data_IF_523118334816
#
_entry.id   IF_523118334816
#
_cell.length_a   1.000
_cell.length_b   1.000
_cell.length_c   1.000
_cell.angle_alpha   90.00
_cell.angle_beta   90.00
_cell.angle_gamma   90.00
#
_symmetry.space_group_name_H-M   'P 1'
#
loop_
_entity.id
_entity.type
_entity.pdbx_description
1 polymer ?
#
# COMPACT_ATOMS: atom_id res chain seq x y z
N UNK A 1 25.85 4.33 -19.01
CA UNK A 1 24.25 3.73 -18.57
C UNK A 1 24.52 2.71 -17.55
N UNK A 2 24.36 3.09 -16.49
CA UNK A 2 23.42 1.63 -16.11
C UNK A 2 22.28 1.32 -16.24
N UNK A 3 21.47 0.78 -16.47
CA UNK A 3 20.32 0.66 -16.37
C UNK A 3 19.80 0.46 -14.83
N UNK A 4 19.22 1.57 -14.74
CA UNK A 4 18.15 1.82 -13.82
C UNK A 4 17.63 0.24 -13.56
N UNK A 5 17.99 -0.15 -12.15
CA UNK A 5 17.15 -1.21 -11.46
C UNK A 5 15.86 -1.48 -11.36
N UNK A 6 15.05 -2.25 -12.21
CA UNK A 6 13.66 -2.02 -11.92
C UNK A 6 12.99 -2.50 -10.76
N UNK A 7 11.80 -2.26 -10.05
CA UNK A 7 11.67 -2.85 -8.60
C UNK A 7 10.93 -4.46 -9.19
N UNK A 8 11.17 -5.38 -8.06
CA UNK A 8 11.03 -6.90 -8.40
C UNK A 8 9.82 -7.00 -7.66
N UNK A 9 8.52 -7.77 -7.85
CA UNK A 9 7.69 -8.06 -7.44
C UNK A 9 7.67 -9.68 -7.22
N UNK A 10 7.06 -10.16 -5.77
CA UNK A 10 6.67 -11.77 -5.64
C UNK A 10 6.03 -12.06 -6.92
N UNK A 11 6.63 -13.00 -7.44
CA UNK A 11 6.07 -14.01 -8.54
C UNK A 11 5.74 -15.43 -8.79
N UNK A 12 4.79 -16.47 -8.78
CA UNK A 12 5.33 -17.58 -8.58
C UNK A 12 6.82 -18.83 -9.82
N UNK A 13 7.03 -18.16 -10.63
CA UNK A 13 8.42 -18.36 -11.29
C UNK A 13 9.73 -18.17 -10.85
N UNK A 14 10.29 -19.18 -10.79
CA UNK A 14 11.70 -19.44 -9.76
C UNK A 14 12.81 -19.07 -10.94
N UNK A 15 12.59 -18.63 -12.06
CA UNK A 15 13.22 -18.28 -12.78
C UNK A 15 13.68 -16.33 -12.95
N UNK A 16 12.56 -15.92 -12.18
CA UNK A 16 12.75 -14.17 -12.05
C UNK A 16 13.46 -13.76 -10.60
N UNK A 17 14.37 -12.64 -10.50
CA UNK A 17 14.78 -12.38 -9.83
C UNK A 17 13.31 -11.85 -8.26
N UNK A 18 13.60 -12.50 -7.27
CA UNK A 18 12.78 -12.26 -6.04
C UNK A 18 13.11 -11.45 -4.93
N UNK A 19 12.40 -10.47 -4.47
CA UNK A 19 12.78 -9.30 -3.54
C UNK A 19 13.32 -9.87 -2.59
N UNK A 20 14.10 -9.03 -2.08
CA UNK A 20 15.10 -9.58 -0.75
C UNK A 20 13.98 -9.23 0.19
N UNK A 21 13.59 -10.08 1.34
CA UNK A 21 13.22 -9.38 2.60
C UNK A 21 14.32 -9.50 3.90
N UNK A 22 13.70 -8.46 4.47
CA UNK A 22 14.50 -8.26 5.82
C UNK A 22 13.86 -9.29 6.87
N UNK A 23 14.72 -10.20 8.10
CA UNK A 23 14.30 -10.97 8.88
C UNK A 23 13.26 -10.60 9.82
N UNK A 24 12.60 -11.42 10.61
CA UNK A 24 11.39 -11.29 11.92
C UNK A 24 12.29 -10.41 12.86
N UNK A 25 11.61 -9.19 13.13
CA UNK A 25 12.11 -8.37 14.27
C UNK A 25 13.47 -7.62 13.52
N UNK A 26 13.79 -7.21 11.78
CA UNK A 26 14.78 -5.92 11.70
C UNK A 26 13.62 -5.35 10.86
N UNK A 27 14.21 -4.20 10.54
CA UNK A 27 14.24 -3.13 9.71
C UNK A 27 13.97 -3.61 8.14
N UNK A 28 12.28 -3.17 7.60
CA UNK A 28 12.11 -3.59 6.45
C UNK A 28 13.25 -3.22 5.56
N UNK A 29 13.16 -4.17 4.74
CA UNK A 29 13.70 -3.56 3.29
C UNK A 29 13.50 -2.53 2.51
N UNK A 30 14.13 -1.41 2.07
CA UNK A 30 12.93 -0.51 1.37
C UNK A 30 13.98 -0.19 0.11
N UNK A 31 13.28 -0.17 -1.09
CA UNK A 31 13.18 0.24 -2.58
C UNK A 31 12.68 1.45 -2.56
N UNK A 32 13.58 2.06 -3.41
CA UNK A 32 13.12 3.71 -3.99
C UNK A 32 13.65 3.90 -5.69
N UNK A 33 12.74 4.14 -6.44
CA UNK A 33 12.84 3.78 -7.84
C UNK A 33 12.21 5.23 -8.10
N UNK A 34 12.84 6.32 -8.83
CA UNK A 34 12.71 7.77 -9.50
C UNK A 34 12.60 7.63 -10.94
N UNK A 35 11.45 8.07 -11.66
CA UNK A 35 11.02 8.27 -13.37
C UNK A 35 11.33 7.08 -13.86
N UNK A 36 11.07 5.95 -13.43
CA UNK A 36 11.03 4.81 -14.06
C UNK A 36 9.91 4.71 -15.85
N UNK A 37 10.67 4.53 -16.68
CA UNK A 37 10.22 4.61 -17.59
C UNK A 37 8.55 3.13 -18.09
N UNK A 38 8.97 2.37 -17.47
CA UNK A 38 7.95 0.86 -17.74
C UNK A 38 7.96 0.62 -15.74
N UNK A 39 7.28 -0.30 -15.45
CA UNK A 39 6.77 -0.89 -14.41
C UNK A 39 7.18 -2.85 -14.64
N UNK A 40 7.78 -3.60 -13.89
CA UNK A 40 6.99 -4.81 -14.36
C UNK A 40 5.96 -5.35 -14.64
N UNK A 41 5.13 -6.21 -15.46
CA UNK A 41 4.04 -6.91 -14.99
C UNK A 41 4.18 -7.47 -14.12
N UNK A 42 4.44 -8.21 -14.11
CA UNK A 42 3.98 -9.04 -12.59
C UNK A 42 4.15 -8.85 -11.47
N UNK A 43 4.13 -6.87 -10.91
CA UNK A 43 3.74 -6.33 -10.16
C UNK A 43 2.52 -5.82 -10.26
N UNK A 44 1.54 -6.01 -11.44
CA UNK A 44 0.17 -5.87 -11.23
C UNK A 44 -0.27 -4.80 -11.29
N UNK A 45 0.47 -3.27 -11.19
CA UNK A 45 0.46 -1.97 -11.26
C UNK A 45 0.38 -1.95 -12.88
N UNK A 46 -0.47 -1.09 -13.16
CA UNK A 46 -0.79 -0.46 -14.39
C UNK A 46 0.89 -0.37 -15.00
N UNK A 47 1.16 -0.91 -16.36
CA UNK A 47 2.83 -1.17 -16.85
C UNK A 47 2.74 -0.13 -18.18
N UNK A 48 1.37 0.21 -18.43
CA UNK A 48 1.63 1.82 -19.82
C UNK A 48 2.15 2.67 -19.34
N UNK A 49 2.21 3.01 -18.36
CA UNK A 49 2.73 4.82 -17.71
C UNK A 49 4.28 4.31 -17.43
N UNK A 50 4.78 5.39 -17.28
CA UNK A 50 5.71 5.68 -16.55
C UNK A 50 5.88 5.94 -14.97
N UNK A 51 6.41 5.99 -14.14
CA UNK A 51 6.35 6.28 -12.47
C UNK A 51 7.13 7.41 -12.31
N UNK A 52 6.53 8.19 -11.51
CA UNK A 52 7.32 9.37 -11.39
C UNK A 52 8.24 8.87 -9.99
N UNK A 53 7.99 7.85 -9.19
CA UNK A 53 8.46 7.60 -7.72
C UNK A 53 7.22 6.04 -6.94
N UNK A 54 8.75 5.12 -7.06
CA UNK A 54 7.55 3.99 -6.68
C UNK A 54 8.54 3.65 -5.19
N UNK A 55 7.87 3.28 -4.30
CA UNK A 55 8.44 2.84 -2.92
C UNK A 55 8.34 0.91 -3.23
N UNK A 56 8.93 0.37 -2.63
CA UNK A 56 8.61 -0.90 -1.88
C UNK A 56 9.31 -0.71 -0.59
N UNK A 57 8.39 -1.75 0.24
CA UNK A 57 8.87 -2.36 1.36
C UNK A 57 8.84 -3.80 1.73
N UNK A 58 9.51 -4.41 2.24
CA UNK A 58 9.55 -5.90 2.23
C UNK A 58 10.35 -6.38 3.15
N UNK A 59 9.72 -7.73 4.30
CA UNK A 59 10.03 -7.78 5.50
C UNK A 59 9.15 -9.20 5.66
N UNK A 60 9.79 -9.99 6.50
CA UNK A 60 9.59 -10.89 6.54
C UNK A 60 8.65 -10.51 8.67
N UNK A 61 7.75 -11.46 8.87
CA UNK A 61 6.88 -11.14 10.32
C UNK A 61 6.35 -12.21 10.78
N UNK A 62 6.17 -12.29 12.15
CA UNK A 62 5.69 -13.47 12.67
C UNK A 62 4.43 -13.31 12.70
N UNK A 63 3.54 -14.12 12.70
CA UNK A 63 1.98 -14.20 12.38
C UNK A 63 1.47 -15.74 12.05
N UNK A 64 0.68 -15.90 13.50
CA UNK A 64 0.49 -17.48 13.44
C UNK A 64 -1.06 -18.01 12.82
N UNK A 65 -1.74 -16.63 12.30
CA UNK A 65 -2.93 -16.45 11.92
C UNK A 65 -3.02 -16.86 10.46
N UNK A 66 -4.49 -17.00 9.60
CA UNK A 66 -4.61 -17.60 8.07
C UNK A 66 -4.97 -16.35 7.26
N UNK A 67 -4.95 -16.46 6.12
CA UNK A 67 -5.52 -16.00 5.10
C UNK A 67 -6.68 -14.79 4.84
N UNK A 68 -7.80 -15.52 5.68
CA UNK A 68 -9.06 -14.83 6.43
C UNK A 68 -8.57 -13.51 7.60
N UNK A 69 -7.74 -13.67 8.31
CA UNK A 69 -7.57 -12.96 9.44
C UNK A 69 -6.60 -11.62 8.43
N UNK A 70 -5.83 -11.88 7.26
CA UNK A 70 -4.90 -10.93 6.84
C UNK A 70 -5.97 -10.27 5.76
N UNK A 71 -6.74 -11.33 5.05
CA UNK A 71 -7.83 -10.13 4.55
C UNK A 71 -8.87 -9.51 5.36
N UNK A 72 -9.32 -10.03 6.72
CA UNK A 72 -9.69 -8.95 7.53
C UNK A 72 -9.70 -8.03 8.02
N UNK A 73 -7.92 -7.67 7.96
CA UNK A 73 -7.08 -6.62 8.79
C UNK A 73 -7.23 -5.82 7.49
N UNK A 74 -6.99 -5.71 5.74
CA UNK A 74 -7.54 -5.24 4.68
C UNK A 74 -8.78 -4.77 5.07
N UNK A 75 -9.74 -5.59 5.16
CA UNK A 75 -11.46 -4.85 4.87
C UNK A 75 -11.50 -3.94 6.04
N UNK A 76 -10.95 -4.41 7.21
CA UNK A 76 -11.21 -3.11 8.46
C UNK A 76 -10.78 -2.04 8.14
N UNK A 77 -11.26 -1.13 6.80
CA UNK A 77 -11.31 0.51 6.15
C UNK A 77 -10.62 1.22 7.71
N UNK A 78 -12.05 1.32 8.53
CA UNK A 78 -12.10 2.48 9.78
C UNK A 78 -11.45 2.17 10.64
N UNK A 79 -10.43 1.27 10.91
CA UNK A 79 -9.29 1.21 11.61
C UNK A 79 -7.88 1.99 10.88
N UNK A 80 -7.86 2.23 9.62
CA UNK A 80 -6.73 3.10 9.41
C UNK A 80 -6.64 4.47 9.75
N UNK A 81 -7.92 4.95 10.63
CA UNK A 81 -8.02 6.00 11.42
C UNK A 81 -6.98 5.82 12.37
N UNK A 82 -6.47 5.10 13.30
CA UNK A 82 -5.93 5.04 14.15
C UNK A 82 -4.33 5.23 13.79
N UNK A 83 -3.85 4.72 12.83
CA UNK A 83 -2.61 4.46 12.12
C UNK A 83 -1.84 5.71 11.84
N UNK A 84 -0.92 5.74 12.45
CA UNK A 84 0.31 6.79 12.50
C UNK A 84 1.66 6.61 11.52
N UNK A 85 1.77 7.97 11.35
CA UNK A 85 2.84 7.76 10.04
C UNK A 85 4.15 9.06 10.48
N UNK A 86 5.46 8.50 10.30
CA UNK A 86 5.97 10.11 10.91
C UNK A 86 5.82 11.08 9.54
N UNK A 87 5.57 12.19 10.06
CA UNK A 87 5.59 13.18 9.15
C UNK A 87 7.15 14.25 9.09
N UNK A 88 7.38 14.19 7.85
CA UNK A 88 9.41 14.84 7.94
C UNK A 88 9.12 16.09 7.10
N UNK A 89 7.66 16.81 7.33
CA UNK A 89 7.32 17.95 7.33
C UNK A 89 7.21 19.06 8.95
N UNK A 90 6.43 18.36 9.58
CA UNK A 90 5.92 18.45 10.99
C UNK A 90 6.97 17.85 12.04
N UNK A 91 8.40 17.05 11.71
CA UNK A 91 9.08 16.25 12.49
C UNK A 91 8.24 15.78 13.74
N UNK A 92 7.15 14.71 13.64
CA UNK A 92 6.56 14.42 14.51
C UNK A 92 5.70 13.29 13.68
N UNK A 93 5.03 12.58 14.61
CA UNK A 93 3.96 11.39 14.43
C UNK A 93 2.59 12.05 13.99
N UNK A 94 2.00 11.78 12.89
CA UNK A 94 0.49 12.21 12.49
C UNK A 94 -0.39 10.92 12.24
N UNK A 95 -1.49 10.86 12.52
CA UNK A 95 -2.49 9.87 11.42
C UNK A 95 -2.27 10.15 10.18
N UNK A 96 -2.38 9.14 9.55
CA UNK A 96 -2.47 8.58 8.53
C UNK A 96 -3.71 9.50 7.33
N UNK A 97 -4.60 9.28 7.77
CA UNK A 97 -6.31 9.73 7.84
C UNK A 97 -6.71 10.07 8.75
N UNK A 98 -7.63 10.69 8.85
CA UNK A 98 -8.48 11.38 9.92
C UNK A 98 -9.74 10.91 9.34
N UNK A 99 -10.30 10.05 8.61
CA UNK A 99 -11.46 9.44 8.45
C UNK A 99 -11.20 7.97 6.96
N UNK A 100 -11.84 7.28 7.82
CA UNK A 100 -11.64 6.21 6.54
C UNK A 100 -12.98 5.66 6.85
N UNK A 101 -13.34 5.24 5.43
CA UNK A 101 -15.00 4.58 5.44
C UNK A 101 -15.07 3.15 4.08
N UNK A 102 -15.79 2.26 4.49
CA UNK A 102 -15.85 1.29 3.36
C UNK A 102 -16.96 1.84 2.71
N UNK A 103 -17.31 2.05 1.09
CA UNK A 103 -18.36 2.35 0.07
C UNK A 103 -18.89 1.00 0.07
N UNK A 104 -20.49 1.02 -0.48
CA UNK A 104 -21.07 0.30 -1.18
C UNK A 104 -20.79 0.29 -2.25
N UNK A 105 -20.50 1.62 -3.33
CA UNK A 105 -20.01 1.63 -4.92
C UNK A 105 -18.45 3.06 -4.27
N UNK A 106 -18.00 3.50 -5.96
CA UNK A 106 -17.62 4.86 -5.98
C UNK A 106 -18.17 5.80 -5.41
N UNK A 107 -19.54 5.80 -5.08
CA UNK A 107 -20.07 6.97 -4.51
C UNK A 107 -19.40 7.25 -2.73
N UNK A 108 -18.65 8.43 -3.09
CA UNK A 108 -18.65 8.95 -1.29
C UNK A 108 -19.00 9.24 -0.70
N UNK A 109 -20.53 9.18 -0.77
CA UNK A 109 -21.62 9.47 -0.29
C UNK A 109 -22.12 7.72 0.29
N UNK A 110 -21.80 6.81 -0.08
CA UNK A 110 -22.52 5.55 0.11
C UNK A 110 -21.70 4.23 0.86
N UNK A 111 -21.46 4.88 1.91
CA UNK A 111 -20.90 4.16 3.45
C UNK A 111 -21.04 3.05 3.92
N UNK A 112 -20.55 2.02 4.12
CA UNK A 112 -20.78 0.88 5.29
C UNK A 112 -20.18 0.89 6.12
N UNK A 113 -20.66 -0.21 6.99
CA UNK A 113 -19.43 -0.87 8.11
C UNK A 113 -18.53 -1.69 6.82
N UNK A 114 -17.04 -1.37 7.57
CA UNK A 114 -16.31 -2.47 6.96
C UNK A 114 -16.63 -3.89 6.39
N UNK A 115 -15.37 -4.21 5.27
CA UNK A 115 -14.93 -5.53 4.58
C UNK A 115 -15.19 -6.55 5.70
N UNK A 116 -16.07 -7.40 5.57
CA UNK A 116 -15.63 -9.28 5.48
C UNK A 116 -14.50 -9.09 5.20
N UNK A 117 -13.55 -10.53 5.60
CA UNK A 117 -12.58 -11.23 4.77
C UNK A 117 -13.18 -12.13 3.93
N UNK A 118 -14.47 -12.62 3.45
CA UNK A 118 -14.85 -13.13 2.39
C UNK A 118 -15.16 -12.11 1.65
N UNK A 119 -15.56 -10.61 1.78
CA UNK A 119 -15.93 -9.76 0.79
C UNK A 119 -14.42 -9.42 -0.40
N UNK A 120 -13.41 -9.11 0.62
CA UNK A 120 -12.46 -9.05 0.38
C UNK A 120 -11.35 -10.61 -0.43
N UNK A 121 -11.47 -11.55 0.17
CA UNK A 121 -11.43 -13.18 -0.55
C UNK A 121 -12.39 -13.25 -1.90
N UNK A 122 -13.66 -12.52 -2.11
CA UNK A 122 -14.10 -12.76 -3.50
C UNK A 122 -13.55 -12.31 -4.70
N UNK A 123 -12.33 -11.81 -4.75
CA UNK A 123 -11.79 -11.05 -5.94
C UNK A 123 -12.80 -10.15 -6.25
N UNK A 124 -13.69 -9.98 -6.10
CA UNK A 124 -14.30 -8.26 -6.54
C UNK A 124 -13.52 -6.61 -6.12
N UNK A 125 -14.39 -6.01 -7.00
CA UNK A 125 -13.67 -4.54 -6.75
C UNK A 125 -14.56 -3.94 -5.63
N UNK A 126 -13.93 -3.10 -4.48
CA UNK A 126 -14.53 -2.93 -3.33
C UNK A 126 -13.88 -1.33 -3.37
N UNK A 127 -14.87 -0.41 -2.70
CA UNK A 127 -14.69 0.71 -2.77
C UNK A 127 -14.15 1.33 -1.36
N UNK A 128 -13.46 2.70 -0.93
CA UNK A 128 -13.29 3.09 0.25
C UNK A 128 -12.92 4.72 0.03
N UNK A 129 -13.09 5.31 1.12
CA UNK A 129 -12.89 6.29 0.74
C UNK A 129 -12.46 6.95 2.48
N UNK A 130 -11.25 7.96 2.06
CA UNK A 130 -10.57 8.10 3.17
C UNK A 130 -10.27 9.80 3.28
N UNK A 131 -10.02 10.71 4.00
CA UNK A 131 -9.51 12.04 4.41
C UNK A 131 -8.22 11.71 4.65
N UNK A 132 -7.15 12.15 3.94
CA UNK A 132 -5.86 12.32 3.82
C UNK A 132 -5.20 13.16 4.98
N UNK A 133 -4.50 13.72 5.78
CA UNK A 133 -4.13 14.43 6.38
C UNK A 133 -3.77 15.72 5.51
N UNK A 134 -2.97 15.44 4.37
CA UNK A 134 -2.67 16.22 3.29
C UNK A 134 -3.35 16.55 2.47
N UNK A 135 -4.05 15.74 1.83
CA UNK A 135 -5.16 16.22 0.93
C UNK A 135 -6.44 17.23 1.50
N UNK A 136 -7.17 17.67 0.18
CA UNK A 136 -7.88 18.57 0.67
C UNK A 136 -9.45 17.36 0.20
N UNK A 137 -10.67 17.07 1.23
CA UNK A 137 -11.30 16.52 1.44
C UNK A 137 -11.40 15.00 1.07
N UNK A 138 -12.45 14.22 0.78
CA UNK A 138 -12.73 12.83 0.60
C UNK A 138 -12.38 12.51 -0.43
N UNK A 139 -11.26 11.23 -0.45
CA UNK A 139 -10.17 10.70 -2.02
C UNK A 139 -11.43 9.05 -1.76
N UNK A 140 -11.57 8.37 -2.81
CA UNK A 140 -12.02 7.53 -3.39
C UNK A 140 -11.16 6.56 -3.92
N UNK A 141 -10.79 5.18 -3.42
CA UNK A 141 -10.37 4.48 -4.29
C UNK A 141 -10.78 3.49 -4.16
N UNK A 142 -11.17 2.49 -5.13
CA UNK A 142 -10.83 0.84 -5.25
C UNK A 142 -9.81 -0.05 -4.57
N UNK A 143 -10.01 -0.74 -4.08
CA UNK A 143 -9.49 -2.51 -3.82
C UNK A 143 -9.64 -3.31 -4.36
N UNK A 144 -9.10 -4.39 -5.05
CA UNK A 144 -9.20 -6.00 -5.29
C UNK A 144 -8.27 -6.93 -4.91
N UNK A 145 -8.65 -7.62 -4.53
CA UNK A 145 -7.67 -9.39 -4.16
C UNK A 145 -7.40 -9.78 -5.43
N UNK A 146 -6.33 -9.84 -6.03
CA UNK A 146 -6.16 -10.36 -6.82
C UNK A 146 -5.53 -11.93 -7.42
N UNK A 147 -4.78 -12.10 -5.95
CA UNK A 147 -4.45 -13.35 -5.52
C UNK A 147 -4.87 -13.62 -4.08
N UNK A 148 -6.08 -15.21 -4.25
CA UNK A 148 -6.21 -15.51 -2.72
C UNK A 148 -5.69 -17.01 -2.87
N UNK A 149 -5.07 -17.89 -2.04
CA UNK A 149 -4.94 -19.14 -2.20
C UNK A 149 -4.51 -19.23 -0.66
N UNK A 150 -4.53 -20.76 0.17
CA UNK A 150 -4.02 -21.07 1.73
C UNK A 150 -2.46 -19.87 2.13
N UNK A 151 -2.09 -19.62 0.91
CA UNK A 151 -0.60 -19.17 1.25
C UNK A 151 -0.18 -18.10 0.80
N UNK A 152 -0.81 -17.10 0.24
CA UNK A 152 -0.93 -16.25 -0.77
C UNK A 152 -2.22 -15.27 -0.39
N UNK A 153 -1.82 -13.64 -0.39
CA UNK A 153 -3.07 -13.08 -0.71
C UNK A 153 -1.89 -12.22 -1.27
N UNK A 154 -2.58 -11.18 -2.78
CA UNK A 154 -2.11 -10.00 -3.24
C UNK A 154 -3.42 -9.28 -2.99
N UNK A 155 -3.27 -8.05 -3.19
CA UNK A 155 -4.37 -6.74 -2.97
C UNK A 155 -4.05 -5.64 -3.78
N UNK A 156 -4.70 -5.54 -4.42
CA UNK A 156 -3.99 -3.97 -5.57
C UNK A 156 -5.29 -2.88 -4.51
N UNK A 157 -4.60 -1.30 -4.92
CA UNK A 157 -5.52 -1.11 -4.30
C UNK A 157 -5.44 0.57 -5.38
N UNK A 158 -5.88 1.76 -5.70
CA UNK A 158 -5.81 2.72 -6.49
C UNK A 158 -6.83 3.94 -6.34
N UNK A 159 -6.71 5.11 -6.52
CA UNK A 159 -7.57 6.25 -6.74
C UNK A 159 -8.39 5.87 -7.75
N UNK A 160 -9.54 6.29 -7.27
CA UNK A 160 -10.95 6.06 -8.55
C UNK A 160 -10.74 7.18 -8.95
N UNK A 161 -10.51 8.36 -8.34
CA UNK A 161 -11.04 9.81 -8.88
C UNK A 161 -9.64 10.71 -8.46
N UNK A 162 -9.59 12.01 -9.18
CA UNK A 162 -8.69 12.96 -8.85
C UNK A 162 -8.36 13.43 -7.31
N UNK A 163 -7.04 12.90 -6.90
CA UNK A 163 -6.54 13.39 -5.46
C UNK A 163 -6.66 15.04 -5.72
N UNK A 164 -7.20 16.11 -4.94
CA UNK A 164 -6.98 17.62 -4.91
C UNK A 164 -6.17 18.38 -3.77
N UNK A 165 -5.98 19.53 -3.72
CA UNK A 165 -5.66 20.28 -2.45
C UNK A 165 -5.86 21.70 -3.22
N UNK A 166 -7.74 21.59 -2.55
CA UNK A 166 -8.35 22.75 -3.02
C UNK A 166 -8.32 23.13 -4.37
N UNK A 167 -7.91 23.99 -5.58
CA UNK A 167 -8.62 23.98 -7.16
C UNK A 167 -7.27 23.42 -7.43
N UNK A 168 -6.57 22.59 -7.38
CA UNK A 168 -5.35 22.09 -7.60
C UNK A 168 -4.94 20.91 -7.65
N UNK A 169 -5.08 19.78 -9.02
CA UNK A 169 -5.36 18.29 -8.59
C UNK A 169 -3.48 17.90 -8.49
N UNK A 170 -3.52 17.13 -7.82
CA UNK A 170 -2.84 16.45 -7.07
C UNK A 170 -1.91 15.35 -8.32
N UNK A 171 -3.15 14.01 -8.35
CA UNK A 171 -3.11 12.86 -8.90
C UNK A 171 -4.38 12.90 -9.58
N UNK A 172 -4.13 12.64 -10.96
CA UNK A 172 -5.28 12.40 -11.52
C UNK A 172 -5.67 10.90 -11.53
N UNK A 173 -7.04 10.25 -11.65
CA UNK A 173 -7.11 8.83 -11.48
C UNK A 173 -6.52 7.78 -11.60
N UNK A 174 -5.64 6.97 -11.14
CA UNK A 174 -5.44 5.80 -11.14
C UNK A 174 -3.69 5.95 -10.86
N UNK A 175 -3.48 7.65 -11.15
CA UNK A 175 -1.65 7.99 -10.51
C UNK A 175 -1.43 7.39 -9.17
N UNK A 176 -2.17 7.01 -8.36
CA UNK A 176 -1.66 6.48 -7.27
C UNK A 176 -1.99 5.47 -7.02
N UNK A 177 -0.95 3.96 -7.09
CA UNK A 177 -1.48 2.88 -6.93
C UNK A 177 -0.66 1.85 -6.11
N UNK A 178 -1.29 1.00 -5.20
CA UNK A 178 0.10 0.13 -4.71
C UNK A 178 -0.81 -1.63 -4.74
N UNK A 179 0.19 -2.20 -4.45
CA UNK A 179 0.09 -3.37 -4.29
C UNK A 179 0.17 -3.84 -3.01
N UNK A 180 0.11 -4.79 -2.66
CA UNK A 180 0.78 -6.12 -1.28
C UNK A 180 0.56 -6.85 -1.45
N UNK A 181 1.86 -7.69 -1.09
CA UNK A 181 1.71 -9.57 -1.24
C UNK A 181 1.74 -10.14 -0.03
N UNK A 182 1.39 -10.33 0.79
CA UNK A 182 1.57 -11.66 1.86
C UNK A 182 1.60 -12.92 0.93
N UNK A 183 2.94 -13.63 1.40
CA UNK A 183 3.10 -14.87 1.28
C UNK A 183 3.22 -15.83 2.34
N UNK A 184 3.24 -17.12 3.08
CA UNK A 184 3.34 -17.81 3.95
C UNK A 184 4.66 -18.22 3.95
N UNK A 185 5.88 -17.97 4.73
CA UNK A 185 7.07 -19.05 4.75
C UNK A 185 6.91 -20.45 5.37
N UNK A 186 6.04 -20.46 6.65
CA UNK A 186 6.05 -21.71 7.50
C UNK A 186 4.49 -21.40 8.05
N UNK A 187 4.52 -22.22 9.71
CA UNK A 187 3.69 -22.28 10.35
C UNK A 187 3.44 -20.82 11.22
N UNK A 188 4.54 -19.93 11.43
CA UNK A 188 4.57 -19.00 12.59
C UNK A 188 5.37 -17.56 11.46
N UNK A 189 5.50 -18.01 10.19
CA UNK A 189 6.13 -16.43 9.46
C UNK A 189 5.76 -16.61 8.36
N UNK A 190 5.25 -14.99 8.10
CA UNK A 190 5.12 -14.59 6.46
C UNK A 190 6.11 -13.67 6.17
N UNK A 191 5.82 -13.52 4.51
CA UNK A 191 6.22 -12.32 3.75
C UNK A 191 5.49 -11.44 3.37
N UNK A 192 5.94 -9.93 4.07
CA UNK A 192 5.37 -8.78 3.35
C UNK A 192 5.77 -8.12 2.48
N UNK A 193 5.61 -8.11 1.51
CA UNK A 193 5.65 -6.63 0.12
C UNK A 193 4.84 -5.77 -0.65
N UNK A 194 5.37 -4.82 -0.57
CA UNK A 194 4.39 -3.53 -1.07
C UNK A 194 4.96 -2.54 -1.91
N UNK A 195 4.49 -2.76 -3.18
CA UNK A 195 5.10 -1.42 -4.01
C UNK A 195 3.84 -0.27 -4.01
N UNK A 196 4.25 0.69 -3.63
CA UNK A 196 3.42 1.93 -4.06
C UNK A 196 4.27 2.51 -5.20
N UNK A 197 3.02 2.99 -6.44
CA UNK A 197 3.66 3.51 -7.36
C UNK A 197 2.79 5.00 -7.34
N UNK A 198 3.28 6.73 -7.35
CA UNK A 198 2.84 7.41 -8.05
C UNK A 198 3.54 7.30 -9.77
N UNK A 199 2.12 7.53 -10.38
CA UNK A 199 2.22 8.02 -11.78
C UNK A 199 2.80 9.25 -12.63
N UNK A 200 2.00 9.89 -12.04
CA UNK A 200 2.26 11.60 -12.19
C UNK A 200 1.88 12.38 -10.86
N UNK A 201 2.15 13.61 -10.42
CA UNK A 201 2.08 14.35 -9.72
C UNK A 201 2.18 15.86 -10.42
N UNK A 202 1.45 17.07 -9.40
CA UNK A 202 1.68 18.05 -10.03
C UNK A 202 2.52 18.61 -9.16
N UNK A 203 2.81 18.50 -8.16
CA UNK A 203 3.63 18.81 -7.12
C UNK A 203 4.98 17.43 -7.15
N UNK A 204 6.15 18.11 -6.54
CA UNK A 204 7.08 16.95 -6.12
C UNK A 204 6.64 16.09 -5.10
N UNK A 205 6.92 14.51 -5.39
CA UNK A 205 6.37 13.40 -4.79
C UNK A 205 7.52 13.40 -3.51
N UNK A 206 6.84 13.54 -2.65
CA UNK A 206 8.18 13.95 -1.43
C UNK A 206 8.33 12.31 -0.70
N UNK A 207 9.69 12.00 -1.41
CA UNK A 207 9.88 10.11 -1.20
C UNK A 207 10.17 9.70 0.43
N UNK A 208 10.92 10.37 1.16
CA UNK A 208 10.17 10.11 2.53
C UNK A 208 8.91 9.97 3.32
N UNK A 209 8.92 10.70 3.11
CA UNK A 209 6.94 11.38 3.12
C UNK A 209 6.05 9.83 2.15
N UNK A 210 6.91 9.38 1.21
CA UNK A 210 5.76 8.00 0.72
C UNK A 210 6.43 6.31 1.81
N UNK A 211 7.71 6.96 1.65
CA UNK A 211 8.61 5.62 2.52
C UNK A 211 7.34 5.56 3.91
N UNK A 212 7.50 6.75 4.78
CA UNK A 212 6.93 6.67 6.08
C UNK A 212 5.59 5.79 5.92
N UNK A 213 4.94 6.81 4.99
CA UNK A 213 3.20 6.15 4.88
C UNK A 213 2.81 4.64 4.74
N UNK A 214 3.89 4.20 4.09
CA UNK A 214 4.65 2.63 3.41
C UNK A 214 4.41 1.77 4.75
N UNK A 215 5.67 2.57 5.08
CA UNK A 215 5.78 2.08 6.57
C UNK A 215 4.62 1.62 7.62
N UNK A 216 3.87 2.85 7.37
CA UNK A 216 2.67 2.87 8.22
C UNK A 216 1.75 1.67 8.24
N UNK A 217 1.57 1.72 6.47
CA UNK A 217 0.59 0.52 6.16
C UNK A 217 1.03 -0.64 6.54
N UNK A 218 2.46 -1.19 6.48
CA UNK A 218 3.30 -2.46 6.91
C UNK A 218 2.81 -2.66 8.08
N UNK A 219 3.53 -2.02 8.75
CA UNK A 219 3.21 -2.14 10.61
C UNK A 219 1.79 -2.28 10.66
N UNK A 220 0.79 -1.68 10.41
CA UNK A 220 -0.74 -1.81 10.62
C UNK A 220 -1.05 -2.79 10.26
N UNK A 221 -0.83 -3.57 9.08
CA UNK A 221 -1.36 -4.86 8.05
C UNK A 221 -0.58 -6.10 9.07
N UNK A 222 0.67 -5.78 9.44
CA UNK A 222 1.32 -6.64 10.24
C UNK A 222 1.24 -6.71 11.49
N UNK A 223 0.32 -6.00 11.94
CA UNK A 223 -0.37 -5.58 13.60
C UNK A 223 1.05 -5.08 14.55
N UNK A 224 1.82 -4.55 13.96
CA UNK A 224 2.72 -4.14 14.90
C UNK A 224 2.49 -2.49 14.99
N UNK A 225 2.78 -2.13 15.95
CA UNK A 225 2.75 -0.56 16.54
C UNK A 225 2.91 0.55 15.49
N UNK A 226 2.31 1.53 14.89
CA UNK A 226 2.32 2.04 13.62
C UNK A 226 3.07 3.56 13.81
N UNK A 227 3.31 3.85 15.12
CA UNK A 227 4.44 5.12 16.01
C UNK A 227 5.44 4.70 16.21
N UNK A 228 6.43 3.51 16.39
CA UNK A 228 7.65 2.98 16.78
C UNK A 228 8.80 3.52 16.28
N UNK A 229 9.37 3.81 17.27
CA UNK A 229 11.13 4.28 16.56
C UNK A 229 12.10 3.57 16.45
N UNK A 230 12.74 4.05 15.80
CA UNK A 230 12.89 5.13 14.89
C UNK A 230 11.63 5.20 13.88
N UNK A 231 11.11 6.78 13.30
CA UNK A 231 11.22 6.26 11.81
C UNK A 231 12.09 5.86 10.49
N UNK A 232 11.60 5.13 9.32
CA UNK A 232 12.12 4.68 8.76
C UNK A 232 12.87 5.66 7.24
N UNK A 233 12.01 6.85 7.38
CA UNK A 233 12.66 7.88 6.79
C UNK A 233 12.55 9.45 7.60
N UNK A 234 13.77 9.58 8.89
CA UNK A 234 13.57 10.75 9.15
C UNK A 234 13.65 12.07 8.06
#
# INVERSE_FOLDING_TARGET
MFAQQQPVCPNQDSATPYPTFADVGEPPNIGIWKKLSRLPSVCHVSTDASALLSVSIAATFSFSGNIEDLAGRFGAVSKTEAVKYWSTTDDNWRELVTTANALQSENKKSTRGNFSANEMLSGRTLYFAQNDTRSWGINVFSMKTITATADQLAVISQNVRPVRIGPVKLFGTGDLQTIVFFSRVDSSNWRYYSLSVVKDSALPAPEKSLVNRQAALYRYLTGQQTDSEPPLSP
#
